data_IF_088148032483
#
_entry.id   IF_088148032483
#
_cell.length_a   1.000
_cell.length_b   1.000
_cell.length_c   1.000
_cell.angle_alpha   90.00
_cell.angle_beta   90.00
_cell.angle_gamma   90.00
#
_symmetry.space_group_name_H-M   'P 1'
#
loop_
_entity.id
_entity.type
_entity.pdbx_description
1 polymer ?
#
# COMPACT_ATOMS: atom_id res chain seq x y z
N UNK A 1 -13.75 24.40 -7.39
CA UNK A 1 -13.45 24.67 -5.92
C UNK A 1 -12.79 23.89 -6.14
N UNK A 2 -10.82 23.43 -6.68
CA UNK A 2 -10.18 22.38 -6.17
C UNK A 2 -9.56 22.65 -5.00
N UNK A 3 -9.88 21.35 -4.14
CA UNK A 3 -9.97 21.40 -2.45
C UNK A 3 -8.93 20.55 -2.89
N UNK A 4 -7.20 21.49 -2.72
CA UNK A 4 -5.97 20.94 -2.71
C UNK A 4 -5.91 19.33 -1.57
N UNK A 5 -5.16 18.53 -2.52
CA UNK A 5 -5.27 17.60 -1.59
C UNK A 5 -4.69 17.75 -0.59
N UNK A 6 -5.01 17.62 0.41
CA UNK A 6 -4.51 18.58 1.70
C UNK A 6 -2.88 17.09 2.11
N UNK A 7 -1.99 18.15 1.87
CA UNK A 7 -0.70 17.74 2.47
C UNK A 7 -0.46 15.88 3.30
N UNK A 8 -1.44 15.55 3.90
CA UNK A 8 -1.39 14.61 4.82
C UNK A 8 -1.71 13.52 3.69
N UNK A 9 -2.47 13.75 2.71
CA UNK A 9 -2.93 12.56 1.66
C UNK A 9 -2.13 12.23 1.00
N UNK A 10 -0.77 12.98 0.48
CA UNK A 10 0.68 12.15 0.17
C UNK A 10 1.08 11.66 0.96
N UNK A 11 1.11 11.74 2.47
CA UNK A 11 1.75 10.93 3.49
C UNK A 11 1.57 9.82 3.02
N UNK A 12 0.01 9.29 3.65
CA UNK A 12 -0.71 8.18 3.24
C UNK A 12 -0.42 7.31 1.48
N UNK A 13 -0.16 8.19 0.96
CA UNK A 13 0.21 7.55 -0.50
C UNK A 13 1.98 7.19 -0.53
N UNK A 14 2.94 7.79 -0.07
CA UNK A 14 4.40 7.57 -0.03
C UNK A 14 4.33 6.56 0.97
N UNK A 15 3.62 6.23 2.25
CA UNK A 15 3.17 5.49 2.99
C UNK A 15 3.44 4.07 2.47
N UNK A 16 1.98 4.27 1.76
CA UNK A 16 1.52 3.22 0.87
C UNK A 16 2.59 2.76 -0.22
N UNK A 17 3.07 3.59 -0.92
CA UNK A 17 4.33 3.24 -1.78
C UNK A 17 5.31 2.44 -1.19
N UNK A 18 6.12 2.40 0.21
CA UNK A 18 6.95 1.85 0.64
C UNK A 18 6.45 0.96 1.72
N UNK A 19 5.10 0.61 1.77
CA UNK A 19 4.47 -0.80 1.90
C UNK A 19 4.36 -1.41 1.31
N UNK A 20 3.50 -1.11 -0.21
CA UNK A 20 3.60 -1.97 -0.95
C UNK A 20 5.12 -2.89 -1.68
N UNK A 21 6.11 -1.99 -1.88
CA UNK A 21 7.54 -2.54 -2.13
C UNK A 21 7.70 -3.12 -0.82
N UNK A 22 8.24 -3.33 0.00
CA UNK A 22 8.38 -3.55 1.19
C UNK A 22 7.67 -5.24 1.04
N UNK A 23 6.36 -5.51 1.05
CA UNK A 23 5.27 -6.46 1.59
C UNK A 23 5.63 -6.75 -0.06
N UNK A 24 5.89 -6.68 -1.11
CA UNK A 24 6.74 -7.46 -2.33
C UNK A 24 7.37 -8.02 -2.55
N UNK A 25 8.52 -7.30 -2.03
CA UNK A 25 10.07 -7.97 -1.87
C UNK A 25 10.23 -9.21 -1.12
N UNK A 26 9.07 -9.10 0.51
CA UNK A 26 9.04 -9.71 1.36
C UNK A 26 8.34 -11.56 0.82
N UNK A 27 7.08 -10.96 0.24
CA UNK A 27 6.27 -11.88 -0.88
C UNK A 27 7.49 -12.69 -1.70
N UNK A 28 8.01 -12.09 -2.85
CA UNK A 28 9.28 -13.24 -3.18
C UNK A 28 9.92 -13.60 -2.51
N UNK A 29 10.28 -13.35 -1.79
CA UNK A 29 11.41 -13.98 -0.94
C UNK A 29 10.94 -15.27 -0.27
N UNK A 30 9.91 -15.19 0.12
CA UNK A 30 8.63 -16.43 0.48
C UNK A 30 7.99 -17.23 -0.45
N UNK A 31 7.76 -17.13 -1.54
CA UNK A 31 7.05 -17.28 -2.58
C UNK A 31 8.55 -17.10 -4.19
N UNK A 32 9.44 -17.68 -4.21
CA UNK A 32 10.35 -17.05 -5.61
C UNK A 32 9.85 -17.54 -6.68
N UNK A 33 9.19 -18.82 -6.75
CA UNK A 33 8.62 -19.65 -7.90
C UNK A 33 6.97 -19.45 -8.06
N UNK A 34 6.51 -18.58 -7.21
CA UNK A 34 5.21 -18.42 -7.90
C UNK A 34 5.04 -16.65 -7.60
N UNK A 35 5.18 -15.67 -8.41
CA UNK A 35 5.33 -14.28 -8.21
C UNK A 35 3.58 -13.79 -8.72
N UNK A 36 3.25 -14.28 -9.32
CA UNK A 36 1.58 -14.01 -9.69
C UNK A 36 0.96 -14.01 -8.31
N UNK A 37 0.89 -15.43 -7.96
CA UNK A 37 -0.09 -15.54 -6.14
C UNK A 37 0.80 -14.51 -5.04
N UNK A 38 2.24 -14.06 -5.44
CA UNK A 38 2.66 -12.97 -4.19
C UNK A 38 2.16 -11.96 -4.23
N UNK A 39 1.73 -11.46 -5.62
CA UNK A 39 1.25 -10.02 -5.70
C UNK A 39 -0.18 -10.13 -5.86
N UNK A 40 -0.72 -11.53 -6.21
CA UNK A 40 -2.04 -11.16 -5.01
C UNK A 40 -2.56 -11.19 -4.11
N UNK A 41 -1.63 -11.91 -3.12
CA UNK A 41 -1.41 -12.07 -1.99
C UNK A 41 -0.76 -10.86 -0.96
N UNK A 42 -0.02 -9.90 -1.63
CA UNK A 42 0.38 -8.51 -1.42
C UNK A 42 -0.42 -7.25 -1.53
N UNK A 43 -0.95 -7.40 -2.46
CA UNK A 43 -2.36 -6.72 -2.84
C UNK A 43 -3.51 -6.79 -1.51
N UNK A 44 -3.99 -7.89 -1.62
CA UNK A 44 -5.04 -8.66 -0.44
C UNK A 44 -4.55 -7.97 0.80
N UNK A 45 -3.24 -7.72 1.27
CA UNK A 45 -2.17 -7.14 2.40
C UNK A 45 -2.46 -5.73 2.50
N UNK A 46 -1.88 -5.18 1.13
CA UNK A 46 -2.03 -3.53 1.30
C UNK A 46 -3.61 -3.03 1.21
N UNK A 47 -4.88 -3.94 0.67
CA UNK A 47 -5.85 -3.21 0.86
C UNK A 47 -6.19 -3.26 2.43
N UNK A 48 -6.38 -4.61 2.83
CA UNK A 48 -6.80 -4.61 4.44
C UNK A 48 -5.82 -4.23 5.36
N UNK A 49 -4.34 -3.61 5.52
CA UNK A 49 -3.63 -2.59 5.87
C UNK A 49 -4.62 -1.08 6.18
N UNK A 50 -4.39 -1.18 4.96
CA UNK A 50 -4.46 0.40 4.68
C UNK A 50 -6.12 0.57 4.89
N UNK A 51 -6.82 -0.20 4.96
CA UNK A 51 -8.48 0.02 5.66
C UNK A 51 -8.45 -0.62 7.01
N UNK A 52 -7.56 -1.35 7.87
CA UNK A 52 -7.30 -1.48 9.16
C UNK A 52 -7.06 -0.37 10.03
N UNK A 53 -6.12 0.40 9.01
CA UNK A 53 -5.85 1.53 10.34
C UNK A 53 -7.03 2.42 10.31
N UNK A 54 -7.21 2.87 9.37
CA UNK A 54 -8.63 3.95 9.12
C UNK A 54 -10.30 2.89 10.05
N UNK A 55 -10.30 1.75 10.04
CA UNK A 55 -11.43 1.17 10.79
C UNK A 55 -11.17 1.24 12.34
N UNK A 56 -9.37 1.17 12.59
CA UNK A 56 -9.10 1.09 14.05
C UNK A 56 -9.40 2.90 14.75
N UNK A 57 -8.66 3.66 13.75
CA UNK A 57 -8.85 5.32 14.47
C UNK A 57 -10.66 5.60 14.18
N UNK A 58 -11.23 4.97 13.25
CA UNK A 58 -12.85 4.76 13.76
C UNK A 58 -13.32 4.66 14.92
N UNK A 59 -12.87 3.22 15.28
CA UNK A 59 -13.22 2.32 16.52
C UNK A 59 -12.53 2.83 17.95
N UNK A 60 -11.49 2.90 17.87
CA UNK A 60 -10.59 3.84 19.15
C UNK A 60 -10.84 5.18 19.46
N UNK A 61 -11.35 5.95 18.42
CA UNK A 61 -11.16 7.48 18.38
C UNK A 61 -9.57 7.93 18.22
N UNK A 62 -8.73 7.38 18.06
CA UNK A 62 -7.15 7.86 18.09
C UNK A 62 -6.60 7.60 16.75
N UNK A 63 -7.43 9.12 16.47
CA UNK A 63 -6.48 9.35 14.99
C UNK A 63 -8.13 10.34 14.12
N UNK A 64 -8.09 10.99 12.77
CA UNK A 64 -8.51 11.19 12.16
C UNK A 64 -8.96 10.38 11.03
N UNK A 65 -10.56 10.21 11.32
CA UNK A 65 -11.24 8.90 10.55
C UNK A 65 -11.15 10.02 9.13
N UNK A 66 -10.43 9.18 7.69
CA UNK A 66 -10.88 9.87 6.28
C UNK A 66 -10.48 8.39 5.75
N UNK A 67 -11.45 8.16 5.17
CA UNK A 67 -11.21 6.33 4.28
C UNK A 67 -10.46 7.10 2.74
N UNK A 68 -10.41 8.59 2.79
CA UNK A 68 -9.29 8.69 1.68
C UNK A 68 -7.96 8.61 1.77
N UNK A 69 -7.27 8.66 3.19
CA UNK A 69 -6.59 7.98 3.89
C UNK A 69 -6.12 6.95 3.68
N UNK A 70 -6.82 5.91 3.86
CA UNK A 70 -6.59 4.71 3.24
C UNK A 70 -6.95 4.45 1.82
N UNK A 71 -7.77 5.47 0.95
CA UNK A 71 -7.72 4.87 -0.55
C UNK A 71 -6.49 5.35 -1.06
N UNK A 72 -5.55 6.79 -1.00
CA UNK A 72 -4.12 7.37 -0.87
C UNK A 72 -2.92 6.32 -0.60
N UNK A 73 -3.54 5.06 0.43
CA UNK A 73 -2.43 4.28 0.80
C UNK A 73 -2.42 3.23 -0.06
N UNK A 74 -3.26 2.30 -0.70
CA UNK A 74 -3.76 1.90 -1.40
C UNK A 74 -3.39 1.97 -3.00
N UNK A 75 -3.29 3.05 -3.43
CA UNK A 75 -2.98 3.57 -4.71
C UNK A 75 -1.38 3.62 -4.72
N UNK A 76 -0.91 4.27 -3.39
CA UNK A 76 0.53 4.58 -3.38
C UNK A 76 1.18 2.86 -3.32
N UNK A 77 0.29 1.83 -2.44
CA UNK A 77 0.66 0.38 -2.37
C UNK A 77 0.88 0.33 -3.89
N UNK A 78 -0.10 -0.16 -4.62
CA UNK A 78 -0.41 -0.43 -5.93
C UNK A 78 0.91 0.11 -6.69
N UNK A 79 1.45 1.43 -6.33
CA UNK A 79 2.70 1.97 -7.02
C UNK A 79 3.93 1.31 -6.68
N UNK A 80 4.03 1.03 -5.28
CA UNK A 80 5.44 0.31 -4.55
C UNK A 80 5.34 -0.60 -5.15
N UNK A 81 3.99 -1.99 -5.48
CA UNK A 81 4.10 -2.89 -5.81
C UNK A 81 4.54 -3.47 -7.17
N UNK A 82 4.03 -2.27 -8.08
CA UNK A 82 4.71 -1.97 -9.79
C UNK A 82 6.41 -1.73 -9.57
N UNK A 83 6.60 -0.69 -9.00
CA UNK A 83 7.95 -0.33 -9.06
C UNK A 83 8.97 -1.73 -8.54
N UNK A 84 8.45 -2.39 -7.33
CA UNK A 84 8.75 -3.67 -6.80
C UNK A 84 9.12 -4.78 -7.93
N UNK A 85 8.19 -4.90 -8.72
CA UNK A 85 7.91 -5.77 -10.12
C UNK A 85 8.84 -5.24 -11.33
N UNK A 86 8.97 -3.95 -10.99
CA UNK A 86 9.68 -3.37 -12.62
C UNK A 86 10.75 -3.70 -11.83
N UNK A 87 11.36 -3.71 -10.93
CA UNK A 87 13.09 -3.83 -10.06
C UNK A 87 13.42 -5.57 -10.17
N UNK A 88 12.64 -6.61 -10.27
CA UNK A 88 12.76 -7.82 -10.34
C UNK A 88 12.81 -8.11 -11.23
N UNK A 89 11.91 -7.49 -12.61
CA UNK A 89 12.64 -7.84 -14.26
C UNK A 89 13.59 -6.82 -14.51
N UNK A 90 14.29 -6.29 -14.21
CA UNK A 90 15.56 -5.52 -14.25
C UNK A 90 16.30 -6.12 -13.96
N UNK A 91 16.33 -7.16 -12.96
CA UNK A 91 17.44 -7.90 -12.12
C UNK A 91 18.12 -9.33 -12.33
N UNK A 92 16.61 -9.50 -13.27
CA UNK A 92 17.09 -11.02 -14.01
C UNK A 92 17.13 -10.80 -15.56
#
# INVERSE_FOLDING_TARGET
MFKSIAPDKWRHFYAGIVMGAVLQGLGWWLMPNNAGLSVLIVLALVVIISYGFELFSLITGLGVYDFMDAVASVIGGVFGLGLALLACCWLF
#
